data_IF_835374610491
#
_entry.id   IF_835374610491
#
_cell.length_a   1.000
_cell.length_b   1.000
_cell.length_c   1.000
_cell.angle_alpha   90.00
_cell.angle_beta   90.00
_cell.angle_gamma   90.00
#
_symmetry.space_group_name_H-M   'P 1'
#
loop_
_entity.id
_entity.type
_entity.pdbx_description
1 polymer ?
#
# COMPACT_ATOMS: atom_id res chain seq x y z
N UNK A 1 -15.70 20.64 -12.45
CA UNK A 1 -15.97 20.68 -11.89
C UNK A 1 -15.89 20.01 -11.10
N UNK A 2 -15.06 19.66 -11.21
CA UNK A 2 -14.53 19.68 -10.63
C UNK A 2 -15.02 18.70 -9.96
N UNK A 3 -15.33 18.92 -9.50
CA UNK A 3 -16.12 18.07 -8.94
C UNK A 3 -16.02 16.68 -8.89
N UNK A 4 -16.68 16.46 -10.04
CA UNK A 4 -17.17 15.34 -9.91
C UNK A 4 -15.89 14.53 -9.46
N UNK A 5 -14.62 14.43 -9.79
CA UNK A 5 -13.83 13.32 -9.76
C UNK A 5 -13.59 13.32 -8.45
N UNK A 6 -14.25 14.04 -7.50
CA UNK A 6 -14.11 13.59 -6.15
C UNK A 6 -14.84 12.63 -5.50
N UNK A 7 -16.02 12.64 -6.12
CA UNK A 7 -16.50 11.22 -6.15
C UNK A 7 -16.67 10.13 -7.01
N UNK A 8 -15.90 10.39 -7.51
CA UNK A 8 -15.08 9.06 -8.71
C UNK A 8 -13.62 8.43 -8.06
N UNK A 9 -13.55 8.56 -6.34
CA UNK A 9 -12.02 8.65 -5.93
C UNK A 9 -11.82 6.70 -5.98
N UNK A 10 -10.93 6.60 -6.78
CA UNK A 10 -10.18 5.47 -6.75
C UNK A 10 -10.58 4.58 -5.35
N UNK A 11 -10.76 3.58 -5.62
CA UNK A 11 -10.44 2.90 -3.94
C UNK A 11 -8.96 2.06 -4.04
N UNK A 12 -8.54 2.10 -4.58
CA UNK A 12 -6.90 2.10 -4.40
C UNK A 12 -6.07 3.41 -4.02
N UNK A 13 -6.95 4.38 -3.56
CA UNK A 13 -6.22 5.60 -2.93
C UNK A 13 -6.77 5.90 -1.28
N UNK A 14 -5.97 5.42 -1.07
CA UNK A 14 -6.52 5.57 0.45
C UNK A 14 -6.58 6.63 1.22
N UNK A 15 -7.12 7.18 1.80
CA UNK A 15 -7.07 8.63 2.08
C UNK A 15 -6.82 7.93 3.96
N UNK A 16 -5.96 8.77 4.62
CA UNK A 16 -5.56 8.11 6.51
C UNK A 16 -6.33 9.38 6.72
N UNK A 17 -7.30 8.63 8.02
CA UNK A 17 -7.63 8.85 9.22
C UNK A 17 -6.45 9.82 9.90
N UNK A 18 -5.15 9.50 9.76
CA UNK A 18 -4.47 10.24 11.05
C UNK A 18 -3.27 10.30 9.47
N UNK A 19 -2.60 11.57 9.40
CA UNK A 19 -1.58 11.62 8.50
C UNK A 19 -0.13 11.41 9.13
N UNK A 20 0.55 11.56 8.26
CA UNK A 20 1.95 11.25 9.15
C UNK A 20 2.57 11.74 8.00
N UNK A 21 3.78 12.19 9.19
CA UNK A 21 4.97 13.20 9.21
C UNK A 21 6.19 12.53 8.69
N UNK A 22 7.03 12.92 7.68
CA UNK A 22 7.64 11.93 7.73
C UNK A 22 8.72 13.12 6.92
N UNK A 23 10.31 13.21 7.55
CA UNK A 23 11.60 14.10 6.91
C UNK A 23 10.91 15.61 6.71
N UNK A 24 9.84 16.13 7.24
CA UNK A 24 9.19 17.58 6.44
C UNK A 24 8.21 17.22 5.72
N UNK A 25 7.84 16.34 5.27
CA UNK A 25 6.62 15.82 4.28
C UNK A 25 5.52 15.08 5.42
N UNK A 26 4.07 15.81 4.91
CA UNK A 26 3.44 15.26 5.39
C UNK A 26 1.87 14.31 4.58
N UNK A 27 1.92 13.15 4.46
CA UNK A 27 1.53 12.49 3.70
C UNK A 27 -0.16 12.38 4.56
N UNK A 28 -1.25 12.35 3.72
CA UNK A 28 -2.11 12.15 3.73
C UNK A 28 -3.21 11.21 3.52
N UNK A 29 -2.58 10.74 2.03
CA UNK A 29 -3.18 9.58 1.52
C UNK A 29 -1.75 8.64 1.15
N UNK A 30 -2.62 7.52 0.81
CA UNK A 30 -1.54 6.36 0.12
C UNK A 30 -2.14 5.94 -1.39
N UNK A 31 -1.14 6.39 -2.23
CA UNK A 31 -1.73 6.17 -3.55
C UNK A 31 -1.30 4.65 -4.34
N UNK A 32 -2.41 3.66 -4.47
CA UNK A 32 -1.79 2.20 -4.85
C UNK A 32 -2.24 1.83 -6.12
N UNK A 33 -3.07 3.22 -6.87
CA UNK A 33 -3.20 2.41 -7.83
C UNK A 33 -1.76 2.23 -8.98
N UNK A 34 -1.02 2.50 -8.91
CA UNK A 34 0.12 1.99 -10.11
C UNK A 34 -0.14 0.69 -9.70
N UNK A 35 -0.64 -0.02 -8.68
CA UNK A 35 -0.61 -1.93 -8.59
C UNK A 35 -1.32 -2.24 -9.85
N UNK A 36 -2.49 -1.75 -10.27
CA UNK A 36 -2.73 -2.03 -11.68
C UNK A 36 -1.72 -2.29 -12.74
N UNK A 37 -0.12 -1.73 -12.33
CA UNK A 37 0.31 -1.85 -13.59
C UNK A 37 1.61 -2.82 -13.71
N UNK A 38 1.31 -3.37 -12.54
CA UNK A 38 2.46 -4.50 -11.58
C UNK A 38 2.78 -5.25 -12.72
N UNK A 39 3.62 -5.65 -12.56
CA UNK A 39 4.01 -6.97 -13.57
C UNK A 39 4.39 -8.12 -12.54
N UNK A 40 4.79 -9.19 -13.02
CA UNK A 40 5.37 -10.44 -11.97
C UNK A 40 6.94 -10.08 -12.11
N UNK A 41 7.81 -8.93 -12.85
CA UNK A 41 9.07 -8.20 -12.36
C UNK A 41 8.78 -8.02 -11.15
N UNK A 42 7.79 -7.01 -11.19
CA UNK A 42 7.41 -6.39 -9.83
C UNK A 42 7.29 -6.72 -8.72
N UNK A 43 6.52 -8.22 -8.85
CA UNK A 43 5.98 -9.08 -7.90
C UNK A 43 7.51 -9.38 -6.86
N UNK A 44 8.40 -10.08 -8.17
CA UNK A 44 9.80 -10.57 -7.50
C UNK A 44 10.64 -9.77 -6.82
N UNK A 45 10.48 -8.44 -6.91
CA UNK A 45 11.15 -7.17 -6.59
C UNK A 45 10.34 -7.11 -5.04
N UNK A 46 9.76 -6.99 -4.83
CA UNK A 46 8.52 -6.86 -3.76
C UNK A 46 8.87 -7.85 -2.98
N UNK A 47 8.67 -9.61 -3.30
CA UNK A 47 8.70 -10.61 -2.95
C UNK A 47 10.64 -10.80 -1.72
N UNK A 48 11.32 -10.06 -3.05
CA UNK A 48 12.92 -9.96 -2.19
C UNK A 48 12.82 -8.96 -1.37
N UNK A 49 11.91 -8.00 -1.50
CA UNK A 49 11.93 -6.86 -0.40
C UNK A 49 11.53 -7.13 1.03
N UNK A 50 10.15 -8.23 0.91
CA UNK A 50 9.63 -8.85 1.85
C UNK A 50 9.98 -9.68 2.69
N UNK A 51 11.36 -10.42 1.88
CA UNK A 51 12.03 -11.38 3.10
C UNK A 51 12.72 -10.71 3.61
N UNK A 52 13.51 -9.90 2.56
CA UNK A 52 14.47 -8.88 3.26
C UNK A 52 14.25 -8.21 4.62
N UNK A 53 13.05 -7.98 4.71
CA UNK A 53 12.54 -6.92 5.80
C UNK A 53 12.03 -7.95 6.94
N UNK A 54 12.49 -9.50 6.86
CA UNK A 54 12.05 -10.44 7.94
C UNK A 54 10.68 -11.33 7.49
N UNK A 55 10.72 -11.13 6.27
CA UNK A 55 9.11 -11.57 6.15
C UNK A 55 9.08 -13.08 5.43
N UNK A 56 8.24 -13.60 4.94
CA UNK A 56 8.67 -15.49 4.60
C UNK A 56 7.95 -16.50 6.09
N UNK A 57 8.01 -17.51 5.44
CA UNK A 57 7.57 -19.06 6.31
C UNK A 57 5.76 -19.38 6.01
N UNK A 58 5.04 -18.30 5.12
CA UNK A 58 4.01 -18.26 5.30
C UNK A 58 3.23 -18.28 3.42
N UNK A 59 2.16 -19.36 3.26
CA UNK A 59 1.66 -19.36 2.12
C UNK A 59 1.27 -18.63 1.30
N UNK A 60 0.76 -17.51 1.87
CA UNK A 60 -0.07 -16.30 1.43
C UNK A 60 0.43 -15.37 1.79
N UNK A 61 1.88 -14.80 1.36
CA UNK A 61 2.48 -13.99 1.91
C UNK A 61 1.61 -12.46 1.31
N UNK A 62 1.02 -12.63 0.11
CA UNK A 62 0.32 -11.25 -0.38
C UNK A 62 -1.04 -10.76 0.82
N UNK A 63 -1.09 -11.80 1.84
CA UNK A 63 -2.20 -11.17 2.71
C UNK A 63 -1.55 -10.85 4.13
N UNK A 64 -0.15 -10.52 4.09
CA UNK A 64 0.46 -10.23 4.84
C UNK A 64 0.44 -8.48 5.48
N UNK A 65 0.54 -8.10 6.68
CA UNK A 65 0.64 -6.58 6.63
C UNK A 65 1.85 -6.17 6.08
N UNK A 66 2.71 -6.68 6.32
CA UNK A 66 4.40 -6.74 6.06
C UNK A 66 4.25 -6.19 4.37
N UNK A 67 3.66 -7.36 3.55
CA UNK A 67 3.92 -7.59 2.40
C UNK A 67 2.77 -6.21 1.56
N UNK A 68 1.80 -5.83 2.18
CA UNK A 68 1.31 -4.39 1.92
C UNK A 68 1.98 -3.46 2.16
N UNK A 69 3.05 -3.20 2.70
CA UNK A 69 3.76 -1.88 3.51
C UNK A 69 4.68 -2.45 2.20
N UNK A 70 5.04 -2.94 2.19
CA UNK A 70 6.25 -2.62 1.23
C UNK A 70 6.04 -2.91 -0.73
N UNK A 71 4.85 -3.32 -0.90
CA UNK A 71 4.07 -3.06 -2.25
C UNK A 71 3.54 -1.54 -2.11
N UNK A 72 2.41 -0.81 -0.95
CA UNK A 72 2.71 0.39 -0.74
C UNK A 72 3.73 1.21 -0.99
N UNK A 73 4.75 1.02 -0.81
CA UNK A 73 5.82 1.73 -0.70
C UNK A 73 6.41 2.33 -2.42
N UNK A 74 6.32 0.71 -2.99
CA UNK A 74 6.83 0.99 -3.94
C UNK A 74 5.59 1.85 -5.08
N UNK A 75 4.70 1.29 -5.20
CA UNK A 75 3.33 2.15 -5.63
C UNK A 75 3.21 2.99 -5.53
N UNK A 76 2.77 4.06 -4.01
CA UNK A 76 3.10 5.02 -3.78
C UNK A 76 4.92 5.87 -4.19
N UNK A 77 5.43 5.47 -3.95
CA UNK A 77 6.95 6.22 -4.16
C UNK A 77 7.45 6.63 -2.67
N UNK A 78 6.27 6.26 -1.50
CA UNK A 78 6.93 6.87 -0.31
C UNK A 78 8.23 5.96 0.18
N UNK A 79 8.56 6.26 1.17
CA UNK A 79 9.85 5.21 2.11
C UNK A 79 9.22 4.52 2.77
N UNK A 80 9.44 3.12 3.11
CA UNK A 80 9.00 2.10 3.28
C UNK A 80 9.14 2.60 4.74
N UNK A 81 9.87 3.16 5.83
CA UNK A 81 10.04 3.41 6.80
C UNK A 81 8.47 4.29 6.79
N UNK A 82 8.35 5.57 6.17
CA UNK A 82 6.88 6.36 6.32
C UNK A 82 5.86 5.40 6.37
N UNK A 83 6.00 4.34 5.27
CA UNK A 83 4.48 3.82 5.16
C UNK A 83 4.56 2.76 6.52
N UNK A 84 5.74 2.18 7.24
CA UNK A 84 5.14 2.08 8.18
C UNK A 84 5.27 2.64 9.62
N UNK A 85 5.30 3.92 9.32
CA UNK A 85 4.43 4.83 10.36
C UNK A 85 3.07 4.94 10.22
N UNK A 86 2.35 4.39 9.43
CA UNK A 86 0.84 4.93 9.46
C UNK A 86 0.47 4.08 10.96
N UNK A 87 -0.37 4.91 11.44
CA UNK A 87 -1.02 4.39 11.95
C UNK A 87 -1.74 2.99 12.18
N UNK A 88 -2.20 2.23 13.15
CA UNK A 88 -2.73 0.62 13.01
C UNK A 88 -3.98 0.64 12.21
N UNK A 89 -5.06 1.56 12.43
CA UNK A 89 -6.11 1.38 11.87
C UNK A 89 -5.68 1.84 10.45
N UNK A 90 -5.13 2.75 10.17
CA UNK A 90 -4.96 2.78 8.79
C UNK A 90 -4.11 1.93 8.26
N UNK A 91 -2.68 1.04 9.19
CA UNK A 91 -2.19 -0.09 8.41
C UNK A 91 -3.12 -1.30 8.04
N UNK A 92 -4.20 -1.13 9.18
CA UNK A 92 -5.37 -2.49 8.48
C UNK A 92 -6.02 -2.06 7.15
N UNK A 93 -6.54 -0.52 6.91
CA UNK A 93 -7.25 -0.29 6.44
C UNK A 93 -6.27 -0.79 5.12
N UNK A 94 -4.91 0.09 5.07
CA UNK A 94 -3.54 -0.26 3.80
C UNK A 94 -3.98 -2.14 3.55
N UNK A 95 -3.85 -2.59 4.67
CA UNK A 95 -3.18 -4.20 4.13
C UNK A 95 -4.74 -4.88 2.96
N UNK A 96 -6.05 -4.26 4.05
CA UNK A 96 -7.47 -4.56 3.21
C UNK A 96 -7.28 -4.44 1.79
N UNK A 97 -6.91 -3.07 1.48
CA UNK A 97 -6.35 -2.73 0.24
C UNK A 97 -5.98 -3.46 -0.75
N UNK A 98 -4.78 -3.57 0.02
CA UNK A 98 -3.72 -4.56 -1.20
C UNK A 98 -4.77 -5.97 -0.97
N UNK A 99 -5.02 -7.01 0.08
CA UNK A 99 -5.86 -8.00 0.00
C UNK A 99 -6.82 -8.63 -1.33
N UNK A 100 -7.75 -7.04 -1.19
CA UNK A 100 -8.74 -7.04 -2.05
C UNK A 100 -8.67 -6.86 -3.32
N UNK A 101 -7.36 -6.20 -3.73
CA UNK A 101 -6.76 -6.22 -5.21
C UNK A 101 -6.29 -7.75 -5.63
N UNK A 102 -5.35 -8.33 -5.06
CA UNK A 102 -5.04 -9.15 -5.24
C UNK A 102 -6.13 -11.07 -5.23
N UNK A 103 -6.80 -10.50 -4.57
CA UNK A 103 -7.56 -11.98 -3.84
C UNK A 103 -9.24 -11.97 -4.19
N UNK A 104 -9.82 -10.48 -4.53
CA UNK A 104 -11.00 -10.35 -4.68
C UNK A 104 -11.65 -9.60 -6.02
N UNK A 105 -12.62 -9.38 -6.09
CA UNK A 105 -13.00 -8.97 -7.57
C UNK A 105 -13.52 -7.85 -6.95
N UNK A 106 -13.05 -6.92 -8.30
CA UNK A 106 -13.85 -5.24 -7.74
C UNK A 106 -15.19 -4.94 -8.13
#
# INVERSE_FOLDING_TARGET
>A
MEKQETAKKDWLVLKLDQPVEYQGTTITEIDLTSIREMTGRDLNMIYDLYMAQGGGGIAMQESTLLFAQVIASRASGHPLEAIMMLKAKDSVYLKNRVYRFFFLSE
#
